data_IF_040118348069
#
_entry.id   IF_040118348069
#
_cell.length_a   1.000
_cell.length_b   1.000
_cell.length_c   1.000
_cell.angle_alpha   90.00
_cell.angle_beta   90.00
_cell.angle_gamma   90.00
#
_symmetry.space_group_name_H-M   'P 1'
#
loop_
_entity.id
_entity.type
_entity.pdbx_description
1 polymer ?
#
# COMPACT_ATOMS: atom_id res chain seq x y z
N UNK A 1 4.15 2.59 -3.21
CA UNK A 1 3.99 3.38 -1.81
C UNK A 1 5.30 4.22 -1.52
N UNK A 2 5.72 4.65 -0.29
CA UNK A 2 6.89 5.50 0.16
C UNK A 2 7.61 4.92 1.09
N UNK A 3 8.89 5.27 1.49
CA UNK A 3 10.11 4.52 2.67
C UNK A 3 9.18 4.23 3.73
N UNK A 4 8.80 5.62 4.45
CA UNK A 4 8.36 5.34 5.99
C UNK A 4 6.96 4.92 5.78
N UNK A 5 6.17 4.65 5.06
CA UNK A 5 5.30 3.70 5.56
C UNK A 5 5.22 1.99 5.04
N UNK A 6 5.87 1.80 4.05
CA UNK A 6 6.41 0.35 3.78
C UNK A 6 7.48 -0.12 5.41
N UNK A 7 8.30 1.07 5.95
CA UNK A 7 8.49 0.59 6.92
C UNK A 7 7.58 0.48 8.63
N UNK A 8 6.91 1.14 8.44
CA UNK A 8 5.76 1.21 9.32
C UNK A 8 4.62 -0.63 9.20
N UNK A 9 4.46 -1.17 7.80
CA UNK A 9 4.19 -2.29 7.68
C UNK A 9 4.97 -3.02 7.45
N UNK A 10 6.48 -3.18 7.56
CA UNK A 10 7.26 -3.86 7.63
C UNK A 10 7.47 -4.21 9.05
N UNK A 11 7.59 -3.43 10.42
CA UNK A 11 7.65 -3.35 11.19
C UNK A 11 6.25 -3.85 12.32
N UNK A 12 4.91 -3.78 11.24
CA UNK A 12 4.22 -4.03 12.02
C UNK A 12 3.78 -5.48 12.50
N UNK A 13 3.25 -5.83 13.43
CA UNK A 13 2.64 -7.52 13.38
C UNK A 13 1.54 -7.78 12.91
N UNK A 14 0.71 -7.05 12.48
CA UNK A 14 -0.45 -7.03 11.66
C UNK A 14 -0.31 -7.00 10.18
N UNK A 15 -0.85 -7.66 9.79
CA UNK A 15 -0.75 -8.15 8.31
C UNK A 15 -1.83 -6.97 7.73
N UNK A 16 -0.86 -6.01 6.58
CA UNK A 16 -1.36 -5.03 5.88
C UNK A 16 -1.39 -5.64 4.84
N UNK A 17 -2.98 -5.21 4.06
CA UNK A 17 -3.14 -5.66 2.41
C UNK A 17 -1.98 -4.59 1.73
N UNK A 18 -0.78 -5.35 1.24
CA UNK A 18 -0.09 -4.68 0.52
C UNK A 18 -0.09 -5.90 -0.98
N UNK A 19 0.09 -5.47 -2.12
CA UNK A 19 -0.39 -5.85 -3.29
C UNK A 19 1.24 -5.57 -4.41
N UNK A 20 1.88 -6.31 -4.62
CA UNK A 20 2.95 -6.49 -6.13
C UNK A 20 2.55 -6.81 -7.24
N UNK A 21 2.46 -6.32 -8.08
CA UNK A 21 1.72 -7.44 -9.71
C UNK A 21 -0.35 -7.67 -9.46
N UNK A 22 -0.73 -7.26 -8.49
CA UNK A 22 -2.20 -7.56 -8.30
C UNK A 22 -2.09 -9.04 -7.08
N UNK A 23 -0.78 -9.28 -6.58
CA UNK A 23 -0.77 -10.62 -5.83
C UNK A 23 -0.46 -10.03 -4.37
N UNK A 24 -1.03 -10.27 -3.23
CA UNK A 24 -0.55 -10.09 -1.99
C UNK A 24 0.73 -10.25 -1.15
N UNK A 25 0.98 -9.32 -1.15
CA UNK A 25 2.85 -9.83 -0.29
C UNK A 25 3.43 -9.13 0.98
N UNK A 26 3.92 -10.27 1.61
CA UNK A 26 4.67 -9.69 2.99
C UNK A 26 5.98 -8.78 2.41
N UNK A 27 5.74 -7.84 3.16
CA UNK A 27 7.21 -6.52 3.27
C UNK A 27 7.82 -7.13 4.32
N UNK A 28 9.13 -7.90 4.50
CA UNK A 28 10.06 -8.30 5.19
C UNK A 28 11.09 -7.57 5.56
N UNK A 29 11.64 -6.44 4.12
CA UNK A 29 12.59 -5.41 4.81
C UNK A 29 12.49 -4.30 3.52
N UNK A 30 12.68 -3.01 3.89
CA UNK A 30 13.00 -2.02 3.57
C UNK A 30 14.63 -1.47 3.07
N UNK A 31 14.86 -1.14 2.02
CA UNK A 31 15.86 -0.74 1.95
C UNK A 31 15.81 0.50 1.41
N UNK A 32 16.11 1.57 2.74
CA UNK A 32 16.04 3.10 2.19
C UNK A 32 17.34 3.95 1.36
N UNK A 33 18.68 2.98 1.13
CA UNK A 33 19.33 3.39 0.28
C UNK A 33 19.19 3.59 -1.20
N UNK A 34 18.58 2.41 -1.66
CA UNK A 34 17.71 1.80 -3.04
C UNK A 34 16.63 2.12 -3.15
N UNK A 35 15.67 2.54 -2.17
CA UNK A 35 14.30 2.46 -2.75
C UNK A 35 13.57 1.31 -3.27
N UNK A 36 13.74 -0.05 -2.73
CA UNK A 36 13.30 -1.60 -2.84
C UNK A 36 12.90 -1.58 -1.24
N UNK A 37 12.06 -2.82 -1.51
CA UNK A 37 11.70 -3.57 -0.45
C UNK A 37 12.26 -4.95 -0.96
N UNK A 38 12.26 -5.91 -0.17
CA UNK A 38 12.09 -7.23 0.25
C UNK A 38 11.14 -7.75 0.26
N UNK A 39 10.26 -8.52 -0.83
CA UNK A 39 8.56 -9.05 -0.83
C UNK A 39 8.85 -10.69 -0.77
N UNK A 40 7.64 -10.90 0.09
CA UNK A 40 7.54 -12.44 -0.36
C UNK A 40 5.88 -12.74 -0.72
N UNK A 41 5.45 -13.11 -1.81
CA UNK A 41 3.93 -14.01 -2.40
C UNK A 41 3.53 -14.63 -1.10
N UNK A 42 2.03 -14.14 -0.74
CA UNK A 42 1.53 -15.30 0.54
C UNK A 42 1.23 -16.06 0.30
N UNK A 43 1.02 -16.65 -1.15
CA UNK A 43 0.76 -17.55 -2.07
C UNK A 43 2.05 -18.66 -2.31
N UNK A 44 3.36 -17.74 -2.20
CA UNK A 44 4.58 -18.53 -2.54
C UNK A 44 5.62 -17.76 -1.63
N UNK A 45 5.53 -17.92 -0.06
CA UNK A 45 6.57 -17.26 1.01
C UNK A 45 7.86 -17.89 0.78
N UNK A 46 8.44 -18.90 -0.33
CA UNK A 46 9.98 -19.32 -0.43
C UNK A 46 10.14 -17.97 -1.62
N UNK A 47 9.17 -17.35 -2.17
CA UNK A 47 9.77 -16.62 -3.74
C UNK A 47 10.14 -15.25 -2.83
N UNK A 48 11.27 -15.33 -2.35
CA UNK A 48 11.97 -13.97 -2.39
C UNK A 48 12.11 -13.19 -3.71
N UNK A 49 11.56 -11.63 -3.18
CA UNK A 49 11.76 -10.95 -4.49
C UNK A 49 12.41 -9.20 -3.84
N UNK A 50 13.22 -8.34 -4.37
CA UNK A 50 13.55 -7.31 -4.19
C UNK A 50 12.94 -6.55 -5.16
N UNK A 51 11.80 -5.64 -4.92
CA UNK A 51 11.15 -4.79 -6.17
C UNK A 51 11.65 -3.15 -5.36
N UNK A 52 11.18 -2.51 -6.57
CA UNK A 52 11.03 -1.03 -6.23
C UNK A 52 10.05 -0.25 -5.34
N UNK A 53 9.85 0.06 -4.13
CA UNK A 53 8.84 0.58 -3.25
C UNK A 53 7.79 1.36 -4.32
N UNK A 54 7.76 2.17 -4.92
CA UNK A 54 6.97 2.55 -5.94
C UNK A 54 6.10 1.86 -6.96
N UNK A 55 6.41 0.28 -7.25
CA UNK A 55 5.76 -0.71 -7.36
C UNK A 55 4.72 -0.97 -6.89
N UNK A 56 4.86 -0.95 -5.07
CA UNK A 56 4.17 -1.89 -4.35
C UNK A 56 2.67 -0.59 -4.04
N UNK A 57 1.54 -2.10 -3.67
CA UNK A 57 -0.08 -0.68 -3.71
C UNK A 57 -0.30 -1.11 -2.69
N UNK A 58 -1.53 -0.27 -1.83
CA UNK A 58 -1.86 -0.20 -0.16
C UNK A 58 -3.29 0.02 -0.94
N UNK A 59 -4.38 -1.04 -1.33
CA UNK A 59 -5.45 -1.14 -1.93
C UNK A 59 -6.39 0.04 -1.02
N UNK A 60 -6.51 0.28 0.46
CA UNK A 60 -7.01 0.99 1.54
C UNK A 60 -7.09 2.33 0.98
N UNK A 61 -5.74 2.50 0.46
CA UNK A 61 -6.15 4.22 0.27
C UNK A 61 -6.81 5.09 -0.97
N UNK A 62 -7.48 4.09 -1.78
CA UNK A 62 -8.31 4.35 -3.10
C UNK A 62 -9.57 4.55 -2.63
N UNK A 63 -10.16 4.39 -1.39
CA UNK A 63 -11.64 4.71 -0.94
C UNK A 63 -11.52 6.46 -0.46
N UNK A 64 -10.43 7.17 -0.63
CA UNK A 64 -10.75 8.67 0.08
C UNK A 64 -11.22 9.74 -1.07
N UNK A 65 -11.27 9.37 -2.19
CA UNK A 65 -11.12 10.16 -3.61
C UNK A 65 -12.79 9.88 -3.71
N UNK A 66 -13.68 9.47 -3.47
CA UNK A 66 -14.92 9.68 -3.96
C UNK A 66 -16.37 9.78 -2.71
N UNK A 67 -15.74 10.82 -1.88
CA UNK A 67 -16.64 11.18 -0.91
C UNK A 67 -16.87 12.58 -1.06
N UNK A 68 -15.80 13.42 -1.87
CA UNK A 68 -16.87 14.87 -1.59
C UNK A 68 -17.14 15.47 -3.04
N UNK A 69 -17.65 14.64 -3.48
CA UNK A 69 -18.44 15.01 -4.40
C UNK A 69 -20.38 15.06 -3.94
N UNK A 70 -20.42 14.71 -2.59
CA UNK A 70 -21.96 14.59 -2.30
C UNK A 70 -22.11 15.93 -1.44
N UNK A 71 -21.75 16.98 -1.43
CA UNK A 71 -21.60 17.62 -0.12
C UNK A 71 -22.24 19.48 -1.29
N UNK A 72 -22.43 19.78 -2.56
CA UNK A 72 -22.94 20.87 -2.81
C UNK A 72 -24.10 20.81 -3.58
N UNK A 73 -25.10 20.23 -2.99
CA UNK A 73 -26.54 20.84 -3.02
C UNK A 73 -27.01 21.83 -2.23
N UNK A 74 -26.98 22.96 -1.88
CA UNK A 74 -27.57 24.00 -1.82
C UNK A 74 -28.91 23.72 -2.78
N UNK A 75 -30.37 24.07 -2.82
CA UNK A 75 -31.15 24.85 -2.49
C UNK A 75 -31.38 26.07 -1.96
N UNK A 76 -31.25 27.09 -3.23
CA UNK A 76 -31.38 28.08 -2.56
C UNK A 76 -32.83 28.74 -2.86
N UNK A 77 -33.24 29.44 -2.12
CA UNK A 77 -34.60 30.03 -2.23
C UNK A 77 -35.97 29.02 -0.94
N UNK A 78 -36.23 29.89 0.32
CA UNK A 78 -37.20 30.64 0.67
C UNK A 78 -37.27 31.34 1.21
#
# INVERSE_FOLDING_TARGET
MNIQRAQEIAASPIMENVEYNGVQIYIQHVNEENDTARIYPIDQPEQEQEVPLRSLIEPSAQMAMEVEQMGCRLPSDT
#
